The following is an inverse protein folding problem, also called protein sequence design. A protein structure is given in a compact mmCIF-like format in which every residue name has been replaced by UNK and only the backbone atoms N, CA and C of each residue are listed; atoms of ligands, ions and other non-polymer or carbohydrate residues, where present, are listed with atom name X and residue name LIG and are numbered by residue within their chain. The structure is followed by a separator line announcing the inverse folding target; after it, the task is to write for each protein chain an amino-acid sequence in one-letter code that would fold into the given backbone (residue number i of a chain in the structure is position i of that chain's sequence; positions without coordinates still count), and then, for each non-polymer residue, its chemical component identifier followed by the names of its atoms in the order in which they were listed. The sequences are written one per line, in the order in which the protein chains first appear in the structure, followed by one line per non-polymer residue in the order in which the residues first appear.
data_IF_036640962797
#
_entry.id   IF_036640962797
#
_cell.length_a   1.000
_cell.length_b   1.000
_cell.length_c   1.000
_cell.angle_alpha   90.00
_cell.angle_beta   90.00
_cell.angle_gamma   90.00
#
_symmetry.space_group_name_H-M   'P 1'
#
loop_
_entity.id
_entity.type
_entity.pdbx_description
1 polymer ?
#
# COMPACT_ATOMS: atom_id res chain seq x y z
N UNK A 1 -13.90 25.35 -5.60
CA UNK A 1 -13.55 24.55 -6.54
C UNK A 1 -12.67 23.25 -6.22
N UNK A 2 -12.72 22.09 -6.46
CA UNK A 2 -11.86 21.06 -6.61
C UNK A 2 -10.75 21.11 -7.86
N UNK A 3 -9.17 20.66 -6.58
CA UNK A 3 -7.99 21.15 -7.87
C UNK A 3 -7.92 19.33 -8.69
N UNK A 4 -7.65 19.44 -9.61
CA UNK A 4 -7.32 18.46 -10.54
C UNK A 4 -5.64 18.88 -10.83
N UNK A 5 -5.00 17.43 -10.62
CA UNK A 5 -3.32 17.61 -10.71
C UNK A 5 -3.68 17.77 -12.11
N UNK A 6 -2.50 18.26 -12.52
CA UNK A 6 -1.91 18.42 -13.79
C UNK A 6 -1.47 17.23 -14.25
N UNK A 7 -1.61 15.43 -14.63
CA UNK A 7 -0.44 14.25 -15.27
C UNK A 7 -1.52 14.08 -16.42
N UNK A 8 -0.63 13.66 -17.23
CA UNK A 8 -0.52 12.56 -18.08
C UNK A 8 -1.69 11.90 -18.16
N UNK A 9 -2.70 11.13 -19.16
CA UNK A 9 -3.84 10.49 -18.97
C UNK A 9 -3.00 8.88 -18.83
N UNK A 10 -1.93 8.80 -19.55
CA UNK A 10 -1.02 7.76 -19.78
C UNK A 10 0.19 7.65 -19.04
N UNK A 11 0.67 6.58 -17.85
CA UNK A 11 1.74 7.27 -16.97
C UNK A 11 3.07 6.79 -18.19
N UNK A 12 3.95 7.65 -17.85
CA UNK A 12 5.29 7.94 -18.83
C UNK A 12 6.10 6.40 -18.75
N UNK A 13 6.23 5.82 -17.94
CA UNK A 13 6.38 4.03 -17.56
C UNK A 13 5.67 3.09 -18.49
N UNK A 14 4.57 3.53 -19.04
CA UNK A 14 4.19 2.96 -19.94
C UNK A 14 4.36 3.02 -21.23
N UNK A 15 5.05 3.85 -21.77
CA UNK A 15 4.65 4.39 -23.03
C UNK A 15 5.71 3.59 -23.75
N UNK A 16 7.18 2.70 -23.64
CA UNK A 16 7.80 1.78 -24.39
C UNK A 16 7.21 0.29 -24.39
N UNK A 17 6.07 0.56 -23.55
CA UNK A 17 5.35 -1.09 -23.35
C UNK A 17 4.24 -1.13 -24.88
N UNK A 18 3.45 0.28 -24.55
CA UNK A 18 2.51 0.80 -25.01
C UNK A 18 2.78 0.77 -26.55
N UNK A 19 4.19 1.22 -26.91
CA UNK A 19 4.11 1.66 -28.43
C UNK A 19 4.99 0.47 -28.96
N UNK A 20 5.61 -0.25 -27.98
CA UNK A 20 6.29 -1.44 -28.44
C UNK A 20 5.13 -2.83 -28.69
N UNK A 21 4.26 -2.63 -27.86
CA UNK A 21 2.95 -3.81 -28.32
C UNK A 21 2.35 -3.05 -29.16
N UNK A 22 1.70 -1.97 -29.51
CA UNK A 22 1.11 -1.73 -31.02
C UNK A 22 1.85 -1.92 -31.62
N UNK A 23 3.20 -1.40 -32.24
CA UNK A 23 4.08 -2.05 -32.84
C UNK A 23 4.01 -3.60 -33.58
N UNK A 24 4.31 -4.03 -32.20
CA UNK A 24 4.33 -5.48 -32.91
C UNK A 24 3.19 -5.96 -32.95
N UNK A 25 2.32 -5.52 -32.56
CA UNK A 25 0.28 -6.16 -32.37
C UNK A 25 0.41 -5.64 -34.28
N UNK A 26 0.78 -4.35 -34.97
CA UNK A 26 0.74 -4.29 -36.39
C UNK A 26 1.36 -5.38 -37.07
N UNK A 27 2.99 -5.29 -36.82
CA UNK A 27 3.76 -6.18 -37.69
C UNK A 27 2.93 -7.37 -37.67
N UNK A 28 2.52 -8.29 -36.93
CA UNK A 28 2.46 -9.46 -36.37
C UNK A 28 0.56 -9.26 -37.46
N UNK A 29 0.05 -8.80 -36.77
CA UNK A 29 -1.33 -8.40 -38.00
C UNK A 29 -1.27 -8.56 -39.48
N UNK A 30 -0.18 -7.95 -39.97
CA UNK A 30 0.63 -7.67 -41.76
C UNK A 30 0.87 -9.31 -41.86
N UNK A 31 1.48 -9.70 -41.32
CA UNK A 31 2.02 -11.32 -41.65
C UNK A 31 1.05 -12.38 -41.20
N UNK A 32 0.46 -12.37 -39.98
CA UNK A 32 -0.07 -13.73 -39.48
C UNK A 32 -1.41 -13.60 -39.01
N UNK A 33 -2.19 -12.18 -39.72
CA UNK A 33 -3.91 -12.22 -39.46
C UNK A 33 -4.19 -12.69 -37.88
N UNK A 34 -4.99 -13.84 -37.88
CA UNK A 34 -5.87 -13.96 -36.24
C UNK A 34 -4.89 -14.06 -35.34
N UNK A 35 -3.44 -14.75 -35.36
CA UNK A 35 -2.41 -15.01 -35.33
C UNK A 35 -1.79 -13.13 -33.85
N UNK A 36 -2.36 -12.50 -34.17
CA UNK A 36 -1.80 -11.46 -33.81
C UNK A 36 -3.10 -10.83 -32.58
N UNK A 37 -4.45 -11.70 -32.06
CA UNK A 37 -4.73 -11.37 -31.33
C UNK A 37 -4.41 -10.87 -30.13
N UNK A 38 -3.66 -12.22 -29.50
CA UNK A 38 -2.89 -12.09 -27.91
C UNK A 38 -1.77 -10.89 -27.99
N UNK A 39 -1.36 -10.29 -29.36
CA UNK A 39 -0.65 -9.17 -28.75
C UNK A 39 -1.55 -7.52 -28.64
N UNK A 40 -2.35 -7.91 -29.52
CA UNK A 40 -3.56 -6.91 -29.22
C UNK A 40 -4.16 -7.02 -27.51
N UNK A 41 -4.79 -7.81 -27.30
CA UNK A 41 -5.02 -8.16 -25.98
C UNK A 41 -3.97 -8.04 -24.78
N UNK A 42 -2.62 -8.03 -24.85
CA UNK A 42 -1.69 -7.38 -24.44
C UNK A 42 -1.39 -5.68 -24.25
N UNK A 43 -1.69 -5.33 -25.80
CA UNK A 43 -1.57 -4.20 -26.13
C UNK A 43 -2.90 -3.22 -25.06
N UNK A 44 -4.13 -3.83 -25.52
CA UNK A 44 -5.13 -3.56 -24.59
C UNK A 44 -4.86 -3.08 -22.95
N UNK A 45 -4.25 -4.52 -22.78
CA UNK A 45 -4.06 -4.42 -21.50
C UNK A 45 -2.69 -3.63 -20.44
N UNK A 46 -2.15 -3.49 -21.85
CA UNK A 46 -0.91 -2.60 -20.87
C UNK A 46 -1.59 -1.03 -21.10
N UNK A 47 -2.54 -0.49 -22.04
CA UNK A 47 -3.16 0.85 -22.08
C UNK A 47 -4.18 1.01 -20.54
N UNK A 48 -4.53 -0.28 -20.28
CA UNK A 48 -5.56 0.16 -18.98
C UNK A 48 -4.78 0.11 -18.30
N UNK A 49 -3.34 -1.23 -17.62
CA UNK A 49 -2.49 -1.01 -16.61
C UNK A 49 -2.18 0.55 -15.85
N UNK A 50 -1.41 1.10 -17.54
CA UNK A 50 -0.81 2.42 -17.68
C UNK A 50 -1.71 3.56 -17.48
N UNK A 51 -2.89 3.63 -17.63
CA UNK A 51 -3.83 4.61 -17.00
C UNK A 51 -3.76 5.44 -15.90
N UNK A 52 -3.83 6.64 -16.32
CA UNK A 52 -3.30 7.39 -15.15
C UNK A 52 -4.56 8.66 -14.78
N UNK A 53 -6.16 8.44 -14.54
CA UNK A 53 -7.36 9.38 -15.16
C UNK A 53 -6.96 10.17 -13.85
N UNK A 54 -6.99 11.67 -14.40
CA UNK A 54 -7.09 13.04 -13.71
C UNK A 54 -8.37 12.99 -12.32
N UNK A 55 -8.64 13.19 -11.34
CA UNK A 55 -9.32 13.35 -10.39
C UNK A 55 -9.51 14.29 -9.72
N UNK A 56 -10.70 14.45 -9.15
CA UNK A 56 -11.36 15.56 -8.25
C UNK A 56 -10.26 15.41 -6.69
N UNK A 57 -10.09 16.21 -6.16
CA UNK A 57 -8.89 16.31 -5.20
C UNK A 57 -9.97 16.92 -4.02
N UNK A 58 -10.62 16.26 -2.66
CA UNK A 58 -11.17 17.27 -1.54
C UNK A 58 -10.27 17.91 -0.96
N UNK A 59 -10.61 19.47 -0.70
CA UNK A 59 -10.04 20.06 -0.24
C UNK A 59 -10.25 20.32 1.40
N UNK A 60 -10.54 19.14 1.69
CA UNK A 60 -10.84 19.51 3.75
C UNK A 60 -9.24 19.27 3.84
N UNK A 61 -8.90 20.62 4.59
CA UNK A 61 -7.13 20.23 5.16
C UNK A 61 -7.26 18.91 6.04
N UNK A 62 -8.00 18.59 6.92
CA UNK A 62 -7.43 17.20 7.85
C UNK A 62 -7.68 16.06 7.18
N UNK A 63 -8.42 15.93 5.46
CA UNK A 63 -8.46 14.46 4.95
C UNK A 63 -6.84 13.89 4.65
N UNK A 64 -6.64 13.06 5.51
CA UNK A 64 -5.73 12.14 4.42
C UNK A 64 -6.48 11.08 2.94
N UNK A 65 -5.73 11.06 2.10
CA UNK A 65 -6.43 10.31 0.51
C UNK A 65 -5.85 9.54 0.18
N UNK A 66 -6.89 8.27 -0.02
CA UNK A 66 -6.04 7.48 -0.54
C UNK A 66 -4.93 7.65 -1.54
N UNK A 67 -3.19 6.77 -1.55
CA UNK A 67 -2.53 7.32 -2.26
C UNK A 67 -2.71 6.81 -3.80
N UNK A 68 -3.62 5.52 -3.72
CA UNK A 68 -3.05 4.73 -4.29
C UNK A 68 -5.28 4.11 -4.63
N UNK A 69 -5.35 3.79 -5.71
CA UNK A 69 -6.46 2.82 -6.42
C UNK A 69 -6.23 1.82 -5.37
N UNK A 70 -7.40 0.78 -4.80
CA UNK A 70 -7.51 -0.76 -4.03
C UNK A 70 -8.88 -1.08 -3.38
N UNK A 71 -7.89 -2.03 -2.24
CA UNK A 71 -9.45 -2.51 -1.26
C UNK A 71 -8.49 -2.55 0.19
N UNK A 72 -9.24 -2.44 0.98
CA UNK A 72 -8.53 -1.65 2.00
C UNK A 72 -8.08 -3.27 2.89
N UNK A 73 -7.32 -3.83 3.08
CA UNK A 73 -6.80 -5.16 3.86
C UNK A 73 -6.28 -5.23 5.21
N UNK A 74 -5.78 -3.43 5.72
CA UNK A 74 -5.65 -3.69 7.02
C UNK A 74 -6.15 -2.21 7.68
N UNK A 75 -6.84 -1.80 8.79
CA UNK A 75 -6.68 -0.89 9.73
C UNK A 75 -6.93 -1.32 11.13
N UNK A 76 -5.51 -0.72 11.81
CA UNK A 76 -5.01 -1.30 13.65
C UNK A 76 -4.55 -0.13 13.48
N UNK A 77 -3.97 -0.42 15.03
CA UNK A 77 -2.77 0.30 15.66
C UNK A 77 -2.01 -0.83 15.69
N UNK A 78 -0.56 0.21 14.83
CA UNK A 78 1.02 -0.80 14.93
C UNK A 78 1.76 0.21 15.35
N UNK A 79 2.37 -0.21 15.70
CA UNK A 79 3.92 0.45 15.62
C UNK A 79 4.60 0.73 14.22
N UNK A 80 4.92 2.24 13.96
CA UNK A 80 5.39 2.65 12.90
C UNK A 80 6.88 2.56 12.93
N UNK A 81 7.30 1.55 12.15
CA UNK A 81 8.59 0.84 12.07
C UNK A 81 9.94 1.93 11.54
N UNK A 82 9.34 2.91 11.06
CA UNK A 82 10.63 3.77 10.86
C UNK A 82 10.57 4.98 11.61
N UNK A 83 9.19 5.42 12.12
CA UNK A 83 9.79 6.84 13.72
C UNK A 83 9.71 5.87 14.88
N UNK A 84 9.29 4.88 15.04
CA UNK A 84 9.12 3.84 16.16
C UNK A 84 8.36 4.38 17.42
N UNK A 85 7.31 4.74 16.73
CA UNK A 85 6.02 5.45 17.36
C UNK A 85 4.54 4.71 17.17
N UNK A 86 3.44 4.65 18.22
CA UNK A 86 2.41 4.22 17.53
C UNK A 86 1.55 5.17 16.62
N UNK A 87 0.84 4.36 16.07
CA UNK A 87 0.07 4.90 14.71
C UNK A 87 -1.03 3.56 14.48
N UNK A 88 -1.62 4.58 14.01
CA UNK A 88 -3.02 4.23 12.69
C UNK A 88 -1.94 3.71 11.81
N UNK A 89 -1.90 2.49 11.40
CA UNK A 89 -1.94 1.79 10.12
C UNK A 89 -3.32 1.38 9.51
N UNK A 90 -3.23 1.68 7.81
CA UNK A 90 -4.05 1.69 7.16
C UNK A 90 -3.22 1.30 5.81
N UNK A 91 -3.88 -0.29 5.08
CA UNK A 91 -3.09 -0.84 4.02
C UNK A 91 -3.79 -0.94 2.87
N UNK A 92 -3.95 -0.79 1.43
CA UNK A 92 -4.50 -0.94 0.44
C UNK A 92 -3.62 -1.71 -0.55
N UNK A 93 -4.62 -2.45 -1.09
CA UNK A 93 -3.88 -3.73 -1.93
C UNK A 93 -4.13 -3.20 -2.63
N UNK A 94 -3.30 -3.48 -4.13
CA UNK A 94 -3.50 -3.26 -5.42
C UNK A 94 -3.38 -4.10 -6.17
N UNK A 95 -4.47 -4.80 -7.04
CA UNK A 95 -4.64 -5.68 -7.89
C UNK A 95 -4.30 -4.89 -9.36
N UNK A 96 -3.69 -5.88 -10.16
CA UNK A 96 -3.61 -5.25 -12.06
C UNK A 96 -4.49 -4.77 -12.54
N UNK A 97 -5.43 -4.56 -12.29
CA UNK A 97 -6.66 -3.72 -12.35
C UNK A 97 -6.62 -1.86 -12.30
N UNK A 98 -6.06 -1.93 -11.18
CA UNK A 98 -5.94 -1.03 -10.49
C UNK A 98 -5.18 0.35 -10.85
N UNK A 99 -5.01 1.14 -10.60
CA UNK A 99 -4.31 2.43 -11.07
C UNK A 99 -3.17 2.04 -10.02
N UNK A 100 -2.00 2.39 -11.19
CA UNK A 100 -0.98 2.06 -10.05
C UNK A 100 0.54 3.22 -9.95
N UNK A 101 -0.28 4.36 -10.05
CA UNK A 101 0.40 5.40 -10.47
C UNK A 101 0.02 5.77 -8.20
N UNK A 102 1.06 6.06 -8.02
CA UNK A 102 0.85 7.08 -6.35
C UNK A 102 1.14 8.46 -5.94
N UNK A 103 0.26 8.79 -5.34
CA UNK A 103 -0.34 10.20 -5.12
C UNK A 103 0.26 10.60 -3.50
N UNK A 104 0.31 11.99 -3.64
CA UNK A 104 0.50 12.17 -2.37
C UNK A 104 -0.50 12.22 -1.30
N UNK A 105 -0.72 11.70 -0.24
CA UNK A 105 -2.23 11.61 0.57
C UNK A 105 -2.73 12.87 1.03
N UNK A 106 -1.41 13.75 1.08
CA UNK A 106 -1.85 15.54 2.06
C UNK A 106 -0.35 16.29 1.12
N UNK A 107 -1.08 17.44 1.38
CA UNK A 107 0.29 18.84 0.79
C UNK A 107 1.08 18.91 2.03
N UNK A 108 2.22 18.14 1.98
CA UNK A 108 3.39 17.82 3.06
C UNK A 108 4.86 17.76 2.16
N UNK A 109 6.02 17.83 3.49
CA UNK A 109 7.23 18.15 3.19
C UNK A 109 7.88 16.53 3.65
N UNK A 110 8.55 16.37 2.06
CA UNK A 110 8.92 14.82 2.99
C UNK A 110 10.14 15.16 3.47
N UNK A 111 10.31 14.64 4.63
CA UNK A 111 11.59 14.61 5.64
C UNK A 111 12.64 13.60 5.56
N UNK A 112 12.14 12.11 5.02
CA UNK A 112 13.15 10.97 4.71
C UNK A 112 12.51 10.14 4.21
N UNK A 113 13.80 10.06 2.97
CA UNK A 113 12.66 8.45 2.15
C UNK A 113 14.10 7.25 2.40
N UNK A 114 13.17 5.78 2.21
CA UNK A 114 13.97 4.92 2.89
C UNK A 114 14.01 3.51 2.26
N UNK A 115 14.66 3.09 1.44
CA UNK A 115 14.50 1.85 0.62
C UNK A 115 14.97 0.81 1.44
N UNK A 116 14.25 -0.26 1.62
CA UNK A 116 14.60 -1.34 2.15
C UNK A 116 14.77 -2.96 1.13
N UNK A 117 15.59 -3.26 0.67
CA UNK A 117 15.93 -4.26 -0.10
C UNK A 117 14.76 -5.58 0.45
N UNK A 118 14.52 -6.44 0.01
CA UNK A 118 13.08 -7.57 0.49
C UNK A 118 12.93 -8.06 -0.88
N UNK A 119 12.53 -9.19 0.06
CA UNK A 119 11.45 -10.26 -0.91
C UNK A 119 10.55 -9.76 -2.05
N UNK A 120 9.86 -10.98 -2.46
CA UNK A 120 8.38 -10.86 -3.65
C UNK A 120 7.32 -11.68 -3.17
N UNK A 121 7.03 -11.93 -2.13
CA UNK A 121 5.68 -12.52 -1.60
C UNK A 121 4.39 -11.84 -2.00
N UNK A 122 3.43 -12.27 -1.95
CA UNK A 122 2.23 -11.64 -2.36
C UNK A 122 1.84 -10.56 -0.98
N UNK A 123 1.66 -9.44 -1.97
CA UNK A 123 1.64 -7.90 -1.34
C UNK A 123 -0.04 -8.02 -0.41
N UNK A 124 -0.99 -8.94 -0.47
CA UNK A 124 -1.92 -9.20 0.39
C UNK A 124 -1.70 -9.55 1.78
N UNK A 125 -0.65 -10.06 1.78
CA UNK A 125 -0.03 -11.03 3.18
C UNK A 125 0.66 -10.15 3.77
N UNK A 126 0.41 -10.03 5.25
CA UNK A 126 0.55 -9.39 6.57
C UNK A 126 2.05 -9.48 6.36
N UNK A 127 2.55 -10.56 6.55
CA UNK A 127 4.19 -10.56 6.25
C UNK A 127 4.70 -9.66 5.43
N UNK A 128 4.09 -9.09 4.21
CA UNK A 128 4.48 -8.69 2.68
C UNK A 128 5.11 -7.07 3.26
N UNK A 129 4.61 -6.79 4.59
CA UNK A 129 5.11 -5.18 4.96
C UNK A 129 6.40 -5.44 5.12
N UNK A 130 6.94 -6.49 6.11
CA UNK A 130 7.92 -6.69 6.57
C UNK A 130 9.38 -7.59 6.06
N UNK A 131 8.91 -8.19 4.92
CA UNK A 131 9.62 -9.16 4.38
C UNK A 131 9.66 -8.62 2.37
N UNK A 132 8.86 -7.72 2.36
CA UNK A 132 9.18 -7.77 0.95
C UNK A 132 9.76 -6.33 1.03
N UNK A 133 10.57 -6.42 -0.29
CA UNK A 133 10.60 -5.17 -1.01
C UNK A 133 10.21 -3.71 -0.84
N UNK A 134 10.59 -2.82 -0.24
CA UNK A 134 10.02 -1.65 0.41
C UNK A 134 10.00 -0.19 -0.18
N UNK A 135 9.58 0.87 0.06
CA UNK A 135 10.46 2.06 0.26
C UNK A 135 9.09 2.82 0.82
N UNK A 136 9.67 3.71 1.97
CA UNK A 136 8.93 4.45 3.16
C UNK A 136 9.41 5.89 3.01
N UNK A 137 8.72 7.04 3.14
CA UNK A 137 8.22 8.03 2.43
C UNK A 137 8.01 8.70 3.76
N UNK A 138 8.74 9.73 4.87
CA UNK A 138 8.46 9.80 5.93
C UNK A 138 8.18 11.28 5.58
N UNK A 139 7.42 12.06 6.37
CA UNK A 139 6.76 13.34 5.31
C UNK A 139 6.29 14.20 6.68
N UNK A 140 6.03 15.12 6.74
CA UNK A 140 5.00 16.49 8.00
C UNK A 140 4.55 17.36 6.88
N UNK A 141 3.22 17.30 7.40
CA UNK A 141 1.60 17.57 6.97
C UNK A 141 2.39 18.62 7.00
N UNK A 142 1.38 19.87 6.37
CA UNK A 142 1.19 20.94 6.32
C UNK A 142 0.81 21.72 7.67
N UNK A 143 -0.22 20.91 8.54
CA UNK A 143 -0.57 20.96 9.84
C UNK A 143 0.39 20.55 10.71
N UNK A 144 1.79 20.65 10.30
CA UNK A 144 2.80 19.80 11.03
C UNK A 144 2.33 18.11 11.69
N UNK A 145 1.84 17.53 11.37
CA UNK A 145 1.66 16.12 11.70
C UNK A 145 2.19 15.19 10.71
N UNK A 146 2.87 14.65 11.51
CA UNK A 146 3.92 13.51 11.12
C UNK A 146 3.36 12.50 10.13
N UNK A 147 3.78 11.74 8.87
CA UNK A 147 2.98 10.97 8.42
C UNK A 147 4.14 9.87 7.38
N UNK A 148 3.94 8.75 7.73
CA UNK A 148 4.59 7.60 6.65
C UNK A 148 3.98 6.96 5.76
N UNK A 149 3.98 7.07 4.61
CA UNK A 149 3.49 5.94 3.49
C UNK A 149 4.56 5.37 3.11
N UNK A 150 4.40 3.85 2.79
CA UNK A 150 4.88 2.59 2.60
C UNK A 150 4.72 2.09 1.34
N UNK A 151 5.41 2.00 0.12
CA UNK A 151 5.64 1.39 -1.17
C UNK A 151 5.67 -0.25 -0.90
N UNK A 152 5.22 -0.72 -1.04
CA UNK A 152 5.68 -1.89 -0.92
C UNK A 152 5.15 -3.56 -1.93
N UNK A 153 6.27 -3.67 -2.83
CA UNK A 153 6.41 -4.52 -3.83
C UNK A 153 5.33 -6.03 -3.77
N UNK A 154 4.96 -6.35 -4.21
CA UNK A 154 4.48 -7.99 -4.99
C UNK A 154 4.99 -8.97 -5.70
N UNK A 155 4.08 -9.80 -5.47
CA UNK A 155 5.04 -10.91 -6.30
C UNK A 155 5.24 -10.95 -7.77
N UNK A 156 5.05 -9.81 -8.26
CA UNK A 156 4.83 -9.69 -9.96
C UNK A 156 6.02 -8.25 -9.83
N UNK A 157 5.76 -7.16 -8.77
CA UNK A 157 6.17 -5.92 -8.45
C UNK A 157 7.54 -6.41 -8.69
N UNK A 158 8.65 -6.16 -9.34
CA UNK A 158 9.79 -6.30 -9.08
C UNK A 158 10.67 -5.06 -9.39
N UNK A 159 9.59 -3.61 -8.97
CA UNK A 159 10.67 -2.25 -8.87
C UNK A 159 9.23 -1.26 -8.39
N UNK A 160 10.21 -0.60 -7.44
CA UNK A 160 9.24 0.45 -7.40
C UNK A 160 10.20 1.77 -7.18
N UNK A 161 9.10 2.06 -7.87
CA UNK A 161 10.10 3.68 -8.40
C UNK A 161 9.33 4.68 -7.91
N UNK A 162 10.21 5.76 -7.12
CA UNK A 162 9.91 6.81 -6.14
C UNK A 162 10.45 7.88 -6.78
N UNK A 163 9.78 9.18 -7.05
CA UNK A 163 10.68 10.59 -7.58
C UNK A 163 10.68 11.33 -6.72
N UNK A 164 10.30 11.20 -5.67
CA UNK A 164 10.57 12.16 -4.49
C UNK A 164 11.73 12.04 -3.75
N UNK A 165 12.32 12.75 -3.21
CA UNK A 165 13.31 12.75 -1.91
C UNK A 165 13.30 13.92 -0.85
N UNK A 166 13.94 13.30 0.16
CA UNK A 166 14.00 14.35 1.21
C UNK A 166 13.99 15.80 0.75
N UNK A 167 13.36 16.77 1.57
CA UNK A 167 13.42 17.79 1.40
C UNK A 167 12.39 18.46 0.27
N UNK A 168 12.01 17.41 -0.48
CA UNK A 168 10.79 17.61 -1.38
C UNK A 168 9.16 18.05 -0.55
N UNK A 169 9.09 19.10 -1.64
CA UNK A 169 7.47 19.37 -1.12
C UNK A 169 6.59 18.52 -2.16
N UNK A 170 5.41 17.83 -1.38
CA UNK A 170 4.56 17.49 -2.37
C UNK A 170 2.91 18.05 -2.29
N UNK A 171 2.69 18.14 -2.91
CA UNK A 171 1.08 18.79 -2.90
C UNK A 171 0.00 17.43 -2.98
N UNK A 172 -0.83 17.77 -2.36
CA UNK A 172 -1.82 16.40 -2.31
C UNK A 172 -2.50 16.54 -4.10
N UNK A 173 -2.40 14.74 -3.86
CA UNK A 173 -2.56 14.37 -5.09
C UNK A 173 -1.82 14.49 -6.41
N UNK A 174 -0.08 14.70 -5.76
CA UNK A 174 0.68 14.91 -6.79
C UNK A 174 1.63 13.03 -6.87
N UNK A 175 1.67 13.05 -7.84
CA UNK A 175 2.46 11.58 -8.49
C UNK A 175 3.71 11.80 -7.44
N UNK A 176 4.22 11.19 -6.62
CA UNK A 176 5.37 10.42 -6.11
C UNK A 176 6.08 9.19 -6.48
N UNK A 177 5.32 8.32 -7.25
CA UNK A 177 6.11 6.95 -7.56
C UNK A 177 5.22 6.36 -8.39
N UNK A 178 5.73 5.00 -8.72
CA UNK A 178 4.58 3.75 -9.40
C UNK A 178 5.09 2.59 -9.30
N UNK A 179 4.80 1.47 -8.94
CA UNK A 179 4.98 0.34 -8.66
C UNK A 179 4.14 -0.55 -9.71
N UNK A 180 5.14 -1.31 -9.92
CA UNK A 180 4.75 -2.58 -11.90
C UNK A 180 3.90 -3.54 -11.14
N UNK A 181 3.01 -3.97 -11.01
CA UNK A 181 2.21 -5.08 -10.93
C UNK A 181 2.00 -5.91 -9.98
N UNK A 182 0.58 -5.47 -9.57
CA UNK A 182 -0.08 -5.86 -8.06
C UNK A 182 1.21 -5.51 -6.79
N UNK A 183 0.36 -4.56 -6.35
CA UNK A 183 1.29 -4.34 -4.80
C UNK A 183 0.56 -3.73 -3.64
N UNK A 184 1.22 -3.23 -3.02
CA UNK A 184 0.43 -2.61 -1.79
C UNK A 184 0.57 -1.40 -1.02
N UNK A 185 0.04 -0.22 -0.09
CA UNK A 185 0.59 1.08 -0.41
C UNK A 185 0.07 1.04 1.53
N UNK A 186 1.21 0.87 2.18
CA UNK A 186 0.69 0.87 3.95
C UNK A 186 0.73 2.31 4.45
N UNK A 187 0.09 3.11 5.02
CA UNK A 187 -0.24 4.41 5.41
C UNK A 187 -0.04 4.20 7.33
N UNK A 188 0.90 4.93 7.44
CA UNK A 188 0.96 4.96 9.09
C UNK A 188 0.66 6.62 9.81
N UNK A 189 -0.32 6.51 10.04
CA UNK A 189 -0.48 7.95 10.65
C UNK A 189 -0.83 8.16 11.81
N UNK A 190 -0.75 9.45 12.45
CA UNK A 190 -0.94 9.75 14.33
C UNK A 190 -1.90 9.10 14.75
N UNK A 191 -1.49 8.12 16.10
CA UNK A 191 -2.41 7.40 16.65
C UNK A 191 -4.08 8.04 16.84
N UNK A 192 -4.13 9.28 17.05
CA UNK A 192 -5.68 10.07 17.48
C UNK A 192 -5.91 9.93 15.70
N UNK A 193 -5.91 10.17 14.95
CA UNK A 193 -6.62 9.86 13.10
C UNK A 193 -7.37 9.37 13.38
N UNK A 194 -8.57 9.81 12.99
CA UNK A 194 -9.65 8.55 12.41
C UNK A 194 -9.83 8.18 11.17
N UNK A 195 -10.10 6.85 11.08
CA UNK A 195 -9.80 6.46 10.07
C UNK A 195 -11.67 6.87 9.60
N UNK A 196 -11.94 6.70 8.23
CA UNK A 196 -12.87 6.63 7.23
C UNK A 196 -13.58 5.53 6.65
N UNK A 197 -12.20 4.59 6.47
CA UNK A 197 -12.66 3.26 5.87
C UNK A 197 -12.77 1.91 6.65
N UNK A 198 -13.10 0.74 6.16
CA UNK A 198 -13.28 -0.28 7.12
C UNK A 198 -12.26 -1.42 5.94
N UNK A 199 -11.81 -2.49 7.09
CA UNK A 199 -11.63 -3.36 6.15
C UNK A 199 -12.69 -4.16 5.31
N UNK A 200 -11.81 -4.44 3.32
CA UNK A 200 -13.03 -4.40 2.08
C UNK A 200 -13.68 -3.25 1.58
N UNK A 201 -13.56 -2.39 1.95
CA UNK A 201 -13.64 -1.01 1.17
C UNK A 201 -12.59 -0.91 0.20
N UNK A 202 -13.17 -0.76 -1.18
CA UNK A 202 -12.97 -0.30 -2.11
C UNK A 202 -12.50 1.21 -2.35
N UNK A 203 -11.05 1.49 -2.48
CA UNK A 203 -10.77 2.93 -2.39
C UNK A 203 -10.39 3.82 -3.79
N UNK A 204 -10.52 4.84 -3.88
CA UNK A 204 -10.30 5.35 -4.80
C UNK A 204 -9.37 6.61 -4.77
N UNK A 205 -7.87 6.63 -5.39
CA UNK A 205 -6.81 7.09 -5.28
C UNK A 205 -6.49 8.43 -5.43
N UNK A 206 -6.88 9.30 -4.53
CA UNK A 206 -7.37 11.20 -4.70
C UNK A 206 -8.27 11.22 -3.97
N UNK A 207 -9.17 10.47 -4.19
CA UNK A 207 -11.04 11.06 -4.17
C UNK A 207 -11.63 10.50 -2.66
N UNK A 208 -10.76 9.22 -2.77
CA UNK A 208 -11.19 8.18 -1.54
C UNK A 208 -10.33 9.26 0.01
N UNK A 209 -11.64 9.45 0.85
CA UNK A 209 -10.44 10.13 2.51
C UNK A 209 -10.49 8.77 3.12
N UNK A 210 -9.13 8.29 3.47
CA UNK A 210 -8.63 7.08 4.44
C UNK A 210 -8.97 7.59 5.79
N UNK A 211 -8.56 8.31 6.25
CA UNK A 211 -8.98 9.25 7.40
C UNK A 211 -9.03 10.60 7.58
N UNK A 212 -9.21 11.15 9.33
CA UNK A 212 -9.31 12.90 9.35
C UNK A 212 -8.12 12.61 10.03
N UNK A 213 -7.03 13.89 10.14
CA UNK A 213 -6.01 14.39 11.03
C UNK A 213 -6.89 15.63 12.23
N UNK A 214 -7.25 15.36 13.49
CA UNK A 214 -7.42 16.53 14.22
C UNK A 214 -6.57 17.89 13.52
N UNK A 215 -6.76 18.65 13.30
CA UNK A 215 -5.50 20.21 13.44
C UNK A 215 -5.21 20.48 14.37
N UNK A 216 -5.67 20.07 16.15
CA UNK A 216 -5.05 20.54 17.17
C UNK A 216 -4.31 19.07 17.72
N UNK A 217 -2.88 19.19 17.54
CA UNK A 217 -1.65 18.36 17.73
C UNK A 217 -2.75 18.10 19.03
N UNK A 218 -2.41 16.28 19.34
CA UNK A 218 -2.73 15.99 20.92
C UNK A 218 -1.58 16.95 22.14
N UNK A 219 -2.32 17.74 22.96
CA UNK A 219 -1.29 18.05 24.13
C UNK A 219 -0.50 16.99 24.55
N UNK A 220 1.09 17.10 24.64
CA UNK A 220 0.96 15.45 24.97
C UNK A 220 1.26 15.46 26.65
N UNK A 221 0.05 14.25 26.66
CA UNK A 221 -0.10 14.19 28.16
C UNK A 221 0.64 13.87 29.08
N UNK A 222 1.26 14.96 29.67
CA UNK A 222 2.87 15.13 30.26
C UNK A 222 2.27 13.32 31.37
N UNK A 223 3.23 12.62 31.50
CA UNK A 223 2.55 11.49 32.32
C UNK A 223 3.21 12.19 33.46
N UNK A 224 1.74 11.27 34.10
CA UNK A 224 1.74 11.40 35.79
C UNK A 224 3.52 10.53 36.11
N UNK A 225 4.33 11.73 36.58
CA UNK A 225 5.01 11.12 37.32
C UNK A 225 5.22 10.27 37.92
N UNK A 226 5.68 8.65 38.22
CA UNK A 226 5.40 7.68 38.92
C UNK A 226 5.76 8.10 40.32
N UNK A 227 4.71 7.78 41.40
CA UNK A 227 4.64 8.08 42.81
C UNK A 227 5.24 6.76 42.76
N UNK A 228 6.81 7.02 43.67
CA UNK A 228 7.37 5.47 43.90
C UNK A 228 6.24 4.67 44.74
N UNK A 229 6.85 3.18 44.83
CA UNK A 229 6.26 2.17 45.76
C UNK A 229 6.58 2.26 46.72
N UNK A 230 5.27 2.51 48.01
CA UNK A 230 5.10 1.93 48.89
C UNK A 230 4.56 0.43 49.03
N UNK A 231 5.78 -0.11 49.80
CA UNK A 231 5.08 -1.63 50.23
C UNK A 231 4.64 -2.13 50.91
N UNK A 232 4.20 -3.45 50.98
CA UNK A 232 3.57 -4.77 51.76
C UNK A 232 2.22 -4.51 52.26
N UNK A 233 1.95 -5.66 52.68
CA UNK A 233 2.10 -6.91 52.72
C UNK A 233 1.50 -8.03 51.97
N UNK A 234 2.16 -9.33 51.67
CA UNK A 234 1.67 -10.44 51.77
C UNK A 234 0.25 -11.54 52.32
N UNK A 235 -0.80 -11.92 51.54
CA UNK A 235 -1.67 -12.88 52.07
C UNK A 235 -1.96 -13.83 51.35
N UNK A 236 -1.94 -15.07 51.74
CA UNK A 236 -1.94 -16.52 51.05
C UNK A 236 -3.12 -16.80 50.87
N UNK A 237 -3.74 -17.37 49.52
CA UNK A 237 -3.88 -19.02 49.54
C UNK A 237 -4.61 -19.03 48.08
N UNK A 238 -4.27 -19.93 47.40
CA UNK A 238 -4.90 -21.24 46.56
C UNK A 238 -6.30 -21.59 46.62
N UNK A 239 -6.95 -21.99 45.72
CA UNK A 239 -6.86 -22.39 44.43
C UNK A 239 -8.44 -22.97 44.06
N UNK A 240 -8.24 -22.89 42.68
CA UNK A 240 -8.97 -24.21 41.79
C UNK A 240 -10.38 -23.31 41.38
N UNK A 241 -10.50 -23.73 39.67
CA UNK A 241 -11.50 -24.42 38.92
C UNK A 241 -11.55 -24.01 37.23
N UNK A 242 -10.77 -24.99 36.57
CA UNK A 242 -11.26 -25.83 35.57
C UNK A 242 -11.94 -24.63 34.31
N UNK A 243 -10.95 -25.25 33.10
CA UNK A 243 -11.02 -24.51 32.21
C UNK A 243 -12.51 -25.15 31.11
N UNK A 244 -12.31 -24.06 29.52
CA UNK A 244 -13.00 -25.07 28.65
C UNK A 244 -12.58 -24.40 27.50
N UNK A 245 -12.34 -25.26 26.36
CA UNK A 245 -11.39 -25.29 24.97
C UNK A 245 -12.06 -24.46 24.57
N UNK A 246 -11.05 -23.50 23.87
CA UNK A 246 -11.66 -22.46 22.53
C UNK A 246 -11.05 -23.47 21.16
N UNK A 247 -11.75 -24.11 20.46
CA UNK A 247 -11.72 -24.63 18.68
C UNK A 247 -11.85 -23.30 18.09
N UNK A 248 -10.98 -22.94 17.44
CA UNK A 248 -11.05 -22.20 16.23
C UNK A 248 -9.54 -21.93 15.87
N UNK A 249 -8.85 -22.60 15.68
CA UNK A 249 -7.60 -22.28 14.88
C UNK A 249 -6.92 -23.10 13.74
N UNK A 250 -7.87 -24.37 13.72
CA UNK A 250 -7.51 -25.46 12.60
C UNK A 250 -8.05 -25.59 10.97
N UNK A 251 -9.02 -24.07 11.14
CA UNK A 251 -9.58 -24.55 9.55
C UNK A 251 -8.81 -23.34 8.52
N UNK A 252 -7.93 -22.13 9.45
CA UNK A 252 -7.20 -21.17 8.56
C UNK A 252 -5.18 -22.08 8.25
N UNK A 253 -5.23 -23.21 8.63
CA UNK A 253 -3.85 -23.35 8.08
C UNK A 253 -4.17 -24.32 6.84
N UNK A 254 -4.94 -24.72 6.71
CA UNK A 254 -5.37 -26.05 5.63
C UNK A 254 -5.64 -25.34 4.10
N UNK A 255 -6.26 -23.93 4.46
CA UNK A 255 -6.50 -23.33 2.96
C UNK A 255 -5.41 -22.42 2.77
N UNK A 256 -3.98 -21.76 4.26
CA UNK A 256 -3.05 -21.37 3.25
C UNK A 256 -2.13 -22.32 2.52
N UNK A 257 -2.77 -24.08 3.52
CA UNK A 257 -1.03 -24.22 2.80
C UNK A 257 -1.54 -25.02 1.28
N UNK A 258 -2.91 -25.06 0.78
CA UNK A 258 -3.55 -25.37 -0.61
C UNK A 258 -3.48 -24.25 -1.30
N UNK A 259 -3.07 -22.80 -1.10
CA UNK A 259 -2.96 -21.65 -1.52
C UNK A 259 -1.01 -22.24 -2.12
N UNK A 260 -0.05 -22.46 -0.74
CA UNK A 260 1.34 -21.96 -1.49
C UNK A 260 0.92 -23.17 -2.07
N UNK A 261 0.67 -24.38 -2.46
CA UNK A 261 0.89 -25.91 -2.95
C UNK A 261 0.45 -25.31 -4.59
N UNK A 262 -0.52 -24.42 -4.69
CA UNK A 262 -1.12 -23.92 -5.75
C UNK A 262 -0.28 -23.03 -6.41
N UNK A 263 0.46 -22.45 -5.79
CA UNK A 263 1.35 -21.11 -6.01
C UNK A 263 2.88 -21.80 -6.46
N UNK A 264 3.04 -23.00 -5.61
CA UNK A 264 4.69 -23.66 -5.89
C UNK A 264 4.15 -24.31 -7.49
N UNK A 265 3.55 -25.13 -7.70
CA UNK A 265 2.55 -25.59 -8.84
C UNK A 265 3.06 -24.35 -10.03
N UNK A 266 2.46 -23.61 -10.18
CA UNK A 266 2.10 -22.48 -11.23
C UNK A 266 3.75 -22.09 -11.25
N UNK A 267 4.72 -22.21 -10.49
CA UNK A 267 6.11 -21.38 -10.67
C UNK A 267 6.78 -22.84 -11.24
N UNK A 268 6.15 -23.87 -11.03
CA UNK A 268 7.38 -24.80 -11.58
C UNK A 268 6.87 -24.98 -13.10
N UNK A 269 5.46 -24.91 -13.64
CA UNK A 269 5.03 -25.14 -14.67
C UNK A 269 5.77 -23.65 -15.70
N UNK A 270 5.99 -22.40 -15.11
CA UNK A 270 6.60 -21.64 -15.63
C UNK A 270 8.13 -21.75 -15.95
N UNK A 271 9.14 -22.11 -14.78
CA UNK A 271 10.00 -22.39 -15.30
C UNK A 271 10.35 -23.45 -16.10
N UNK A 272 9.34 -24.56 -16.50
CA UNK A 272 9.65 -25.37 -17.46
C UNK A 272 9.23 -24.82 -18.79
N UNK A 273 8.60 -24.02 -18.81
CA UNK A 273 7.97 -22.70 -20.18
C UNK A 273 9.20 -22.57 -20.61
N UNK A 274 10.49 -21.75 -19.50
CA UNK A 274 11.26 -21.13 -20.33
C UNK A 274 12.48 -21.73 -19.87
N UNK A 275 12.65 -23.07 -19.92
CA UNK A 275 14.00 -23.78 -20.24
C UNK A 275 13.73 -24.10 -22.00
N UNK A 276 12.55 -24.70 -22.72
CA UNK A 276 12.37 -24.90 -23.87
C UNK A 276 12.56 -23.62 -24.93
#
# INVERSE_FOLDING_TARGET
MNRLYPHPIIAREGWPIIGGGLALSLLVSMCCGWWSLPFWVFTVFALQFFRDPAREIPQNPEAVLSPVDGRIVVVERARDPYRDVDALKISIFMNVFNVHSQKSPADCKVTKVVYNKGKFVNADLDKASTENERNAVLATTASGREITFVQVAGLVARRILCYTQAGAKLSRGERYGFIRFGSRVDMYLPVDAQAQVAIGDKVTGVSTVLARLPLTAPQAESEPKAAAPQAAPVSQATPASQAAPVETVASQSTEQQQIEAAAAKIQAAVRDVLKD
#
